data_IF_193612118071
#
_entry.id   IF_193612118071
#
_cell.length_a   1.000
_cell.length_b   1.000
_cell.length_c   1.000
_cell.angle_alpha   90.00
_cell.angle_beta   90.00
_cell.angle_gamma   90.00
#
_symmetry.space_group_name_H-M   'P 1'
#
loop_
_entity.id
_entity.type
_entity.pdbx_description
1 polymer ?
#
# COMPACT_ATOMS: atom_id res chain seq x y z
N UNK A 1 -6.49 -15.17 -9.88
CA UNK A 1 -6.63 -13.93 -10.13
C UNK A 1 -5.75 -12.79 -9.68
N UNK A 2 -5.72 -13.21 -7.79
CA UNK A 2 -5.87 -12.31 -6.83
C UNK A 2 -4.21 -12.20 -6.89
N UNK A 3 -3.27 -13.62 -6.68
CA UNK A 3 -1.70 -13.35 -7.34
C UNK A 3 -0.96 -12.43 -8.14
N UNK A 4 -1.86 -12.48 -9.41
CA UNK A 4 -1.80 -11.54 -10.41
C UNK A 4 -1.63 -10.71 -10.61
N UNK A 5 -2.84 -9.83 -9.88
CA UNK A 5 -3.15 -8.46 -9.57
C UNK A 5 -2.76 -8.18 -8.33
N UNK A 6 -1.93 -8.96 -7.33
CA UNK A 6 -1.38 -8.36 -6.19
C UNK A 6 0.37 -8.15 -6.64
N UNK A 7 0.41 -8.67 -7.66
CA UNK A 7 2.39 -8.66 -8.59
C UNK A 7 1.69 -7.61 -9.33
N UNK A 8 0.89 -7.15 -10.20
CA UNK A 8 0.50 -5.87 -10.59
C UNK A 8 0.87 -4.89 -9.91
N UNK A 9 -0.14 -4.41 -9.11
CA UNK A 9 0.06 -3.51 -7.77
C UNK A 9 1.18 -3.50 -6.36
N UNK A 10 1.96 -4.08 -6.68
CA UNK A 10 3.51 -4.86 -6.31
C UNK A 10 4.46 -3.75 -6.64
N UNK A 11 4.17 -4.06 -8.42
CA UNK A 11 5.42 -2.82 -9.66
C UNK A 11 4.64 -1.60 -9.29
N UNK A 12 3.28 -1.37 -9.51
CA UNK A 12 3.06 -0.39 -9.40
C UNK A 12 3.58 0.42 -7.80
N UNK A 13 3.43 -0.31 -6.98
CA UNK A 13 3.79 0.32 -5.79
C UNK A 13 5.21 0.86 -5.39
N UNK A 14 6.14 -0.24 -6.35
CA UNK A 14 7.36 -0.36 -6.61
C UNK A 14 7.86 1.17 -6.90
N UNK A 15 6.67 1.71 -8.30
CA UNK A 15 7.26 2.37 -9.15
C UNK A 15 7.49 3.77 -8.47
N UNK A 16 5.76 4.05 -7.73
CA UNK A 16 5.68 4.93 -7.48
C UNK A 16 6.70 5.51 -5.91
N UNK A 17 7.00 3.90 -5.11
CA UNK A 17 7.64 4.15 -4.37
C UNK A 17 9.46 4.90 -4.45
N UNK A 18 9.93 4.53 -5.97
CA UNK A 18 11.27 4.78 -6.62
C UNK A 18 11.42 6.69 -6.62
N UNK A 19 10.00 6.57 -7.43
CA UNK A 19 9.83 8.49 -7.37
C UNK A 19 9.35 8.84 -6.55
N UNK A 20 9.26 8.46 -4.88
CA UNK A 20 8.94 9.11 -4.37
C UNK A 20 10.45 9.63 -3.19
N UNK A 21 11.57 8.30 -3.63
CA UNK A 21 13.02 8.13 -3.12
C UNK A 21 13.59 8.88 -3.64
N UNK A 22 13.24 9.30 -5.47
CA UNK A 22 13.60 10.35 -6.18
C UNK A 22 13.26 12.02 -5.74
N UNK A 23 11.80 12.09 -5.49
CA UNK A 23 11.40 13.12 -5.37
C UNK A 23 11.40 14.15 -3.62
N UNK A 24 11.01 13.54 -2.69
CA UNK A 24 10.99 13.77 -1.54
C UNK A 24 12.39 14.26 -0.72
N UNK A 25 11.73 14.88 0.07
CA UNK A 25 12.86 15.41 0.73
C UNK A 25 13.12 14.67 2.42
N UNK A 26 14.14 13.97 2.73
CA UNK A 26 14.39 13.57 3.51
C UNK A 26 14.74 11.60 3.10
N UNK A 27 14.77 10.75 4.02
CA UNK A 27 15.84 8.85 3.76
C UNK A 27 14.32 8.37 3.55
N UNK A 28 14.74 8.11 2.22
CA UNK A 28 12.96 7.58 1.80
C UNK A 28 13.78 6.41 1.19
N UNK A 29 15.00 5.55 1.32
CA UNK A 29 15.65 4.41 0.87
C UNK A 29 14.64 3.30 0.12
N UNK A 30 13.75 3.15 1.77
CA UNK A 30 12.89 1.99 2.15
C UNK A 30 11.56 2.04 1.32
N UNK A 31 11.38 3.31 1.05
CA UNK A 31 9.89 3.55 0.51
C UNK A 31 9.51 2.44 -0.73
N UNK A 32 10.12 2.35 -1.30
CA UNK A 32 9.50 1.56 -2.21
C UNK A 32 9.28 0.07 -1.85
N UNK A 33 10.03 -0.51 -1.01
CA UNK A 33 9.86 -2.05 -0.53
C UNK A 33 8.22 -1.59 0.26
N UNK A 34 8.10 -1.04 0.77
CA UNK A 34 7.11 -0.60 1.77
C UNK A 34 5.89 0.08 0.73
N UNK A 35 5.91 0.67 -0.01
CA UNK A 35 5.42 0.78 -1.15
C UNK A 35 4.58 -0.96 -1.92
N UNK A 36 5.74 -1.03 -2.06
CA UNK A 36 5.56 -2.83 -3.19
C UNK A 36 4.53 -3.77 -1.95
N UNK A 37 5.14 -3.50 -0.88
CA UNK A 37 4.56 -4.72 0.34
C UNK A 37 3.15 -4.33 -0.05
N UNK A 38 3.08 -3.13 0.23
CA UNK A 38 1.29 -2.60 0.66
C UNK A 38 0.42 -2.79 -0.33
N UNK A 39 1.23 -2.14 -1.94
CA UNK A 39 0.31 -2.78 -2.85
C UNK A 39 -0.02 -4.33 -3.33
N UNK A 40 0.69 -5.20 -2.94
CA UNK A 40 0.59 -6.61 -2.89
C UNK A 40 0.04 -7.39 -1.83
N UNK A 41 -0.50 -6.97 -0.40
CA UNK A 41 -0.78 -6.96 0.42
C UNK A 41 -2.46 -6.88 0.63
N UNK A 42 -2.63 -5.48 0.20
CA UNK A 42 -4.06 -4.79 -0.13
C UNK A 42 -4.71 -5.97 -0.93
N UNK A 43 -4.27 -5.72 -1.78
CA UNK A 43 -4.86 -6.06 -3.28
C UNK A 43 -5.15 -7.57 -3.34
N UNK A 44 -4.00 -8.32 -2.99
CA UNK A 44 -4.27 -10.15 -2.15
C UNK A 44 -5.33 -10.46 -1.89
N UNK A 45 -5.37 -9.34 -0.37
CA UNK A 45 -6.89 -9.71 0.54
C UNK A 45 -7.73 -9.35 -0.18
N UNK A 46 -7.90 -8.36 -0.42
CA UNK A 46 -9.22 -7.67 -0.52
C UNK A 46 -9.63 -8.37 -2.10
N UNK A 47 -9.03 -8.90 -2.90
CA UNK A 47 -9.05 -9.39 -3.94
C UNK A 47 -10.06 -10.89 -3.91
N UNK A 48 -9.17 -11.54 -3.04
CA UNK A 48 -8.87 -13.06 -2.79
C UNK A 48 -10.52 -12.76 -1.79
N UNK A 49 -10.84 -12.40 -0.86
CA UNK A 49 -12.25 -12.38 -0.19
C UNK A 49 -13.36 -11.38 -1.15
N UNK A 50 -13.08 -10.81 -1.38
CA UNK A 50 -14.06 -9.53 -2.09
C UNK A 50 -14.72 -9.91 -3.71
N UNK A 51 -13.77 -10.28 -4.43
CA UNK A 51 -14.16 -10.93 -5.44
C UNK A 51 -14.28 -12.82 -5.77
N UNK A 52 -12.91 -12.97 -5.29
CA UNK A 52 -12.65 -14.79 -6.23
C UNK A 52 -13.90 -15.49 -5.12
N UNK A 53 -13.87 -15.10 -3.94
CA UNK A 53 -14.58 -15.70 -2.71
C UNK A 53 -15.94 -15.89 -2.98
N UNK A 54 -16.01 -14.47 -3.39
CA UNK A 54 -18.04 -14.07 -3.47
C UNK A 54 -18.33 -14.31 -4.78
N UNK A 55 -17.32 -15.06 -6.01
CA UNK A 55 -17.40 -14.92 -7.27
C UNK A 55 -18.26 -14.20 -8.23
N UNK A 56 -18.32 -12.78 -7.27
CA UNK A 56 -18.93 -11.81 -8.24
C UNK A 56 -18.26 -11.01 -8.71
N UNK A 57 -17.52 -10.79 -10.26
CA UNK A 57 -16.43 -9.96 -10.81
C UNK A 57 -17.56 -8.95 -11.65
N UNK A 58 -18.58 -8.11 -10.74
CA UNK A 58 -19.08 -7.46 -11.75
C UNK A 58 -17.84 -5.84 -12.09
N UNK A 59 -18.13 -5.48 -13.19
CA UNK A 59 -17.06 -4.81 -13.64
C UNK A 59 -17.40 -2.37 -12.55
N UNK A 60 -18.46 -3.06 -12.11
CA UNK A 60 -18.34 -1.75 -11.15
C UNK A 60 -18.04 -1.86 -9.51
N UNK A 61 -17.72 -2.57 -9.32
CA UNK A 61 -17.65 -3.51 -7.99
C UNK A 61 -15.60 -3.72 -8.37
N UNK A 62 -15.21 -4.30 -9.22
CA UNK A 62 -13.66 -4.27 -9.58
C UNK A 62 -13.21 -2.58 -10.05
N UNK A 63 -14.13 -1.92 -10.24
CA UNK A 63 -13.56 -0.04 -10.04
C UNK A 63 -13.45 0.28 -8.92
N UNK A 64 -14.59 0.22 -7.99
CA UNK A 64 -14.80 0.48 -6.15
C UNK A 64 -13.62 -0.34 -5.76
N UNK A 65 -13.64 -1.60 -5.72
CA UNK A 65 -12.25 -2.52 -4.90
C UNK A 65 -11.01 -2.29 -5.29
N UNK A 66 -10.44 -1.90 -6.79
CA UNK A 66 -9.36 -1.24 -7.39
C UNK A 66 -9.25 0.41 -6.07
N UNK A 67 -9.73 1.12 -6.21
CA UNK A 67 -10.14 2.55 -5.16
C UNK A 67 -9.50 2.29 -3.99
N UNK A 68 -10.01 1.02 -3.32
CA UNK A 68 -10.59 0.75 -1.76
C UNK A 68 -9.18 0.02 -1.80
N UNK A 69 -8.49 -0.55 -2.66
CA UNK A 69 -7.35 -1.15 -2.79
C UNK A 69 -5.97 -0.19 -3.17
N UNK A 70 -6.16 1.27 -3.00
CA UNK A 70 -5.29 2.33 -2.92
C UNK A 70 -5.39 2.97 -1.89
N UNK A 71 -6.50 3.23 -1.68
CA UNK A 71 -6.48 4.01 -0.05
C UNK A 71 -6.00 2.93 1.13
N UNK A 72 -5.88 1.30 1.48
CA UNK A 72 -5.63 0.31 1.94
C UNK A 72 -4.33 0.64 1.78
N UNK A 73 -3.46 0.56 0.63
CA UNK A 73 -2.33 0.41 0.74
C UNK A 73 -1.50 1.75 0.59
N UNK A 74 -2.04 3.24 0.88
CA UNK A 74 -1.56 4.19 1.19
C UNK A 74 -1.12 3.98 2.49
N UNK A 75 -2.33 3.50 3.57
CA UNK A 75 -2.08 3.64 4.99
C UNK A 75 -1.46 2.30 5.09
N UNK A 76 -1.09 1.27 4.59
CA UNK A 76 -0.33 -0.15 4.50
C UNK A 76 1.68 0.28 4.62
N UNK A 77 1.41 1.52 3.98
CA UNK A 77 2.72 2.04 3.62
C UNK A 77 3.37 2.80 4.65
N UNK A 78 2.37 3.37 4.98
CA UNK A 78 3.08 4.16 6.23
C UNK A 78 3.29 2.79 8.10
N UNK A 79 2.46 2.46 7.50
CA UNK A 79 1.68 0.92 9.04
C UNK A 79 3.48 0.49 8.77
N UNK A 80 3.95 0.15 7.65
CA UNK A 80 4.53 -0.71 7.68
C UNK A 80 6.13 0.00 7.60
N UNK A 81 6.19 1.08 7.71
CA UNK A 81 7.30 1.71 8.41
C UNK A 81 7.21 1.66 9.69
N UNK A 82 6.42 1.60 10.49
CA UNK A 82 6.33 1.89 12.12
C UNK A 82 6.55 0.33 12.40
N UNK A 83 6.08 -0.84 11.61
CA UNK A 83 6.39 -1.93 12.24
C UNK A 83 7.95 -2.16 11.73
N UNK A 84 8.66 -1.73 10.90
CA UNK A 84 9.73 -2.09 10.59
C UNK A 84 11.16 -1.57 11.39
N UNK A 85 10.44 0.15 11.89
CA UNK A 85 11.08 0.73 12.76
C UNK A 85 11.46 -0.30 13.84
N UNK A 86 9.96 -0.68 14.22
CA UNK A 86 10.08 -1.54 15.84
C UNK A 86 10.96 -2.95 15.52
N UNK A 87 10.90 -3.56 14.36
CA UNK A 87 11.80 -5.03 14.35
C UNK A 87 13.06 -4.02 14.05
N UNK A 88 13.53 -2.83 13.83
CA UNK A 88 14.99 -2.68 14.01
C UNK A 88 15.65 -2.32 15.31
N UNK A 89 14.55 -1.66 16.17
CA UNK A 89 14.68 -1.30 17.85
C UNK A 89 14.49 -2.38 18.73
N UNK A 90 13.48 -3.12 18.47
CA UNK A 90 13.39 -3.97 19.11
C UNK A 90 13.74 -5.73 19.05
N UNK A 91 14.18 -6.58 18.14
CA UNK A 91 14.67 -6.86 17.62
C UNK A 91 15.71 -7.07 17.02
N UNK A 92 16.79 -6.76 16.28
CA UNK A 92 17.69 -6.26 15.80
C UNK A 92 18.65 -5.82 16.28
N UNK A 93 18.46 -4.39 17.25
CA UNK A 93 18.66 -3.71 18.14
C UNK A 93 19.69 -2.96 17.48
N UNK A 94 19.10 -2.54 16.02
CA UNK A 94 19.57 -1.40 15.23
C UNK A 94 18.72 0.34 15.97
N UNK A 95 19.44 0.89 16.24
CA UNK A 95 19.06 2.21 17.20
C UNK A 95 18.84 3.62 15.91
N UNK A 96 18.46 4.40 15.95
CA UNK A 96 18.56 5.37 16.20
C UNK A 96 19.89 6.27 16.34
N UNK A 97 20.20 7.52 16.03
CA UNK A 97 21.41 8.23 16.48
C UNK A 97 21.11 8.39 18.51
N UNK A 98 19.65 8.84 18.38
CA UNK A 98 18.91 9.35 19.51
C UNK A 98 18.89 8.27 20.88
N UNK A 99 18.69 6.82 20.28
CA UNK A 99 17.96 5.81 21.10
C UNK A 99 16.78 5.82 21.36
N UNK A 100 16.13 6.91 21.05
CA UNK A 100 15.07 7.02 20.88
C UNK A 100 13.34 5.70 20.37
N UNK A 101 12.77 5.83 21.19
CA UNK A 101 12.19 4.35 21.00
C UNK A 101 10.83 4.81 19.46
N UNK A 102 10.68 3.83 18.65
CA UNK A 102 9.85 4.52 17.53
C UNK A 102 8.26 4.58 18.21
N UNK A 103 7.59 4.74 17.30
CA UNK A 103 6.15 5.11 17.54
C UNK A 103 5.78 3.51 17.93
N UNK A 104 4.64 3.41 18.84
CA UNK A 104 4.37 2.08 19.41
C UNK A 104 3.19 1.55 18.16
N UNK A 105 3.26 0.41 17.37
CA UNK A 105 2.22 -0.06 16.74
C UNK A 105 0.86 0.09 16.54
N UNK A 106 0.14 0.03 17.93
CA UNK A 106 -0.75 0.03 18.25
C UNK A 106 -1.41 1.60 17.99
N UNK A 107 -0.53 2.65 18.66
CA UNK A 107 -1.03 3.73 18.32
C UNK A 107 -1.05 4.28 16.94
N UNK A 108 0.36 3.83 16.57
CA UNK A 108 0.83 3.85 15.21
C UNK A 108 -0.13 3.80 13.70
N UNK A 109 -1.13 2.42 13.82
CA UNK A 109 -1.91 2.31 12.92
C UNK A 109 -3.18 3.08 12.82
N UNK A 110 -3.66 3.86 13.63
CA UNK A 110 -4.61 5.50 14.22
C UNK A 110 -3.67 6.84 13.51
N UNK A 111 -2.36 6.66 13.99
CA UNK A 111 -1.30 7.77 13.53
C UNK A 111 -1.08 8.03 12.02
N UNK A 112 -1.17 6.48 11.19
CA UNK A 112 -0.59 7.01 9.88
C UNK A 112 -2.09 7.08 8.81
N UNK A 113 -3.34 7.08 9.62
CA UNK A 113 -4.33 7.57 8.57
C UNK A 113 -4.42 9.20 8.32
N UNK A 114 -3.51 10.09 9.47
CA UNK A 114 -3.67 11.40 8.83
C UNK A 114 -2.33 11.33 7.48
N UNK A 115 -1.06 11.00 7.49
CA UNK A 115 0.04 10.33 6.70
C UNK A 115 -0.54 10.02 5.44
N UNK A 116 -1.81 9.34 5.48
CA UNK A 116 -2.73 8.36 4.41
C UNK A 116 -3.25 9.59 3.45
N UNK A 117 -4.34 10.38 4.87
CA UNK A 117 -5.35 11.30 4.20
C UNK A 117 -4.36 12.42 3.26
N UNK A 118 -2.55 13.32 3.81
CA UNK A 118 -1.65 13.46 2.86
C UNK A 118 -1.36 13.23 1.54
N UNK A 119 -1.07 11.72 2.12
CA UNK A 119 -0.35 11.07 0.57
C UNK A 119 -1.56 10.79 -0.45
N UNK A 120 -3.01 11.06 -0.48
CA UNK A 120 -4.13 11.02 -1.13
C UNK A 120 -4.23 12.21 -1.47
N UNK A 121 -4.12 13.34 -1.02
CA UNK A 121 -4.34 14.67 -1.27
C UNK A 121 -3.34 14.88 -2.74
N UNK A 122 -1.60 14.39 -1.89
CA UNK A 122 -0.78 14.28 -3.65
C UNK A 122 -0.65 13.36 -4.45
N UNK A 123 -0.99 11.87 -4.11
CA UNK A 123 -1.08 10.95 -5.08
C UNK A 123 -1.74 10.40 -5.58
N UNK A 124 -2.89 10.75 -4.90
CA UNK A 124 -4.38 9.95 -5.02
C UNK A 124 -4.68 10.11 -6.15
N UNK A 125 -4.67 11.37 -7.19
CA UNK A 125 -5.47 11.93 -7.79
C UNK A 125 -5.15 10.70 -9.27
N UNK A 126 -3.32 10.20 -8.73
CA UNK A 126 -2.69 9.62 -9.79
C UNK A 126 -3.42 8.32 -9.79
N UNK A 127 -3.02 7.74 -8.56
CA UNK A 127 -2.92 6.30 -7.85
C UNK A 127 -4.27 6.09 -8.13
N UNK A 128 -5.46 6.93 -7.43
CA UNK A 128 -7.02 6.08 -7.44
C UNK A 128 -7.48 5.66 -8.67
N UNK A 129 -6.98 7.29 -9.96
CA UNK A 129 -7.41 6.56 -11.11
C UNK A 129 -6.86 5.14 -11.44
N UNK A 130 -5.41 4.62 -11.55
CA UNK A 130 -4.96 3.49 -12.18
C UNK A 130 -5.67 2.52 -11.10
N UNK A 131 -5.94 2.72 -9.67
CA UNK A 131 -6.12 1.73 -9.02
C UNK A 131 -7.79 1.07 -9.63
N UNK A 132 -8.38 1.68 -10.10
CA UNK A 132 -9.92 2.09 -10.15
C UNK A 132 -10.16 1.33 -11.98
N UNK A 133 -8.85 1.57 -12.65
CA UNK A 133 -8.15 1.48 -14.20
C UNK A 133 -8.16 -0.61 -14.16
N UNK A 134 -7.28 -0.63 -13.20
CA UNK A 134 -6.68 -2.43 -12.87
C UNK A 134 -7.92 -3.52 -12.35
N UNK A 135 -8.47 -2.34 -11.26
CA UNK A 135 -9.49 -3.19 -11.19
C UNK A 135 -10.70 -3.56 -12.13
N UNK A 136 -10.86 -2.70 -12.54
CA UNK A 136 -11.74 -2.17 -14.40
C UNK A 136 -11.29 -3.70 -15.19
N UNK A 137 -9.62 -3.72 -15.49
CA UNK A 137 -9.19 -4.46 -16.14
C UNK A 137 -9.27 -6.08 -15.80
N UNK A 138 -9.00 -6.47 -14.69
CA UNK A 138 -9.12 -7.90 -13.65
C UNK A 138 -10.70 -8.16 -13.89
N UNK A 139 -11.39 -7.47 -14.19
CA UNK A 139 -12.64 -7.97 -13.89
C UNK A 139 -13.62 -7.79 -15.29
N UNK A 140 -13.73 -7.15 -15.96
CA UNK A 140 -13.73 -7.16 -17.34
C UNK A 140 -13.27 -8.13 -18.46
N UNK A 141 -11.94 -8.37 -18.54
CA UNK A 141 -11.25 -9.82 -19.07
C UNK A 141 -10.77 -10.97 -18.09
N UNK A 142 -12.23 -11.24 -17.16
CA UNK A 142 -11.99 -12.57 -16.90
C UNK A 142 -12.80 -13.58 -17.80
N UNK A 143 -11.80 -14.16 -18.20
CA UNK A 143 -12.11 -15.39 -18.75
C UNK A 143 -12.21 -16.59 -17.63
#
# INVERSE_FOLDING_TARGET
MSLILAITCSIIGLIVGIIITLTATGDYKTFPIFSALAGFSASYVIWKFFVEKSQNYGVTRGIFLGIVIVIISHHLTFYYFILFANIEYWILNIRNPDNIPPLNPFSGLFVVSIGTLWSLIFYGWITLPIGAFVGWFFTKYKT
#
